data_IF_634536044906
#
_entry.id   IF_634536044906
#
_cell.length_a   1.000
_cell.length_b   1.000
_cell.length_c   1.000
_cell.angle_alpha   90.00
_cell.angle_beta   90.00
_cell.angle_gamma   90.00
#
_symmetry.space_group_name_H-M   'P 1'
#
loop_
_entity.id
_entity.type
_entity.pdbx_description
1 polymer ?
#
# COMPACT_ATOMS: atom_id res chain seq x y z
N UNK A 1 -28.64 14.98 -20.63
CA UNK A 1 -28.07 16.29 -20.20
C UNK A 1 -27.27 16.21 -18.40
N UNK A 2 -25.90 16.32 -19.20
CA UNK A 2 -24.88 15.97 -17.98
C UNK A 2 -24.74 17.30 -16.45
N UNK A 3 -25.39 16.79 -16.02
CA UNK A 3 -25.41 17.86 -14.95
C UNK A 3 -23.81 16.96 -13.82
N UNK A 4 -23.54 17.74 -13.69
CA UNK A 4 -22.73 18.76 -12.47
C UNK A 4 -21.44 17.65 -11.64
N UNK A 5 -20.60 16.85 -12.42
CA UNK A 5 -19.87 16.55 -11.16
C UNK A 5 -18.71 17.33 -10.65
N UNK A 6 -18.55 18.36 -11.98
CA UNK A 6 -17.54 19.01 -11.37
C UNK A 6 -18.00 20.10 -10.13
N UNK A 7 -19.49 20.53 -10.00
CA UNK A 7 -19.54 21.41 -8.99
C UNK A 7 -19.88 20.42 -6.92
N UNK A 8 -20.03 19.28 -7.29
CA UNK A 8 -19.96 17.87 -6.50
C UNK A 8 -18.29 17.92 -5.62
N UNK A 9 -17.21 17.87 -6.62
CA UNK A 9 -16.19 18.11 -6.06
C UNK A 9 -16.01 19.70 -6.03
N UNK A 10 -15.84 20.57 -6.66
CA UNK A 10 -15.50 22.26 -6.29
C UNK A 10 -16.38 22.13 -4.50
N UNK A 11 -17.73 21.41 -4.79
CA UNK A 11 -18.05 21.87 -3.10
C UNK A 11 -17.41 21.27 -1.97
N UNK A 12 -17.54 20.35 -2.46
CA UNK A 12 -16.34 19.13 -1.09
C UNK A 12 -14.81 19.76 -0.83
N UNK A 13 -14.25 20.39 -1.64
CA UNK A 13 -13.08 21.30 -1.51
C UNK A 13 -13.38 22.67 -0.94
N UNK A 14 -14.40 22.85 -1.05
CA UNK A 14 -14.46 24.12 -0.32
C UNK A 14 -15.13 24.10 1.33
N UNK A 15 -15.79 22.76 1.14
CA UNK A 15 -16.13 23.03 3.22
C UNK A 15 -14.66 22.16 3.43
N UNK A 16 -14.03 21.27 2.87
CA UNK A 16 -12.34 20.99 3.71
C UNK A 16 -11.85 22.70 4.12
N UNK A 17 -11.86 23.71 3.09
CA UNK A 17 -11.36 24.62 3.80
C UNK A 17 -12.17 25.70 4.73
N UNK A 18 -13.01 25.42 5.06
CA UNK A 18 -13.92 26.48 6.50
C UNK A 18 -13.47 25.78 7.39
N UNK A 19 -12.59 24.46 7.63
CA UNK A 19 -12.78 23.93 9.17
C UNK A 19 -11.55 24.13 9.33
N UNK A 20 -10.54 25.50 9.59
CA UNK A 20 -9.47 25.65 10.47
C UNK A 20 -10.02 26.40 11.43
N UNK A 21 -9.93 25.85 12.99
CA UNK A 21 -9.37 26.29 14.33
C UNK A 21 -8.21 26.26 14.19
N UNK A 22 -7.73 27.70 14.37
CA UNK A 22 -6.03 27.29 15.21
C UNK A 22 -5.93 27.30 16.42
N UNK A 23 -5.43 25.90 16.57
CA UNK A 23 -4.87 25.85 17.89
C UNK A 23 -3.41 24.62 16.95
N UNK A 24 -2.10 25.34 18.12
CA UNK A 24 -0.62 25.24 17.99
C UNK A 24 -0.43 24.36 18.93
N UNK A 25 -0.47 23.37 19.50
CA UNK A 25 1.07 22.44 20.00
C UNK A 25 0.83 21.03 19.79
N UNK A 26 1.66 20.39 19.71
CA UNK A 26 1.75 18.47 19.79
C UNK A 26 0.79 17.65 18.69
N UNK A 27 1.57 17.55 18.02
CA UNK A 27 0.79 16.65 17.28
C UNK A 27 2.01 16.79 15.25
N UNK A 28 3.01 16.40 15.26
CA UNK A 28 3.57 15.78 14.52
C UNK A 28 3.96 14.27 14.28
N UNK A 29 3.05 13.75 13.24
CA UNK A 29 3.31 12.31 12.56
C UNK A 29 2.51 11.29 13.23
N UNK A 30 1.17 11.35 12.83
CA UNK A 30 0.25 10.22 12.66
C UNK A 30 -0.19 10.56 11.31
N UNK A 31 0.61 9.98 10.12
CA UNK A 31 0.09 9.96 8.65
C UNK A 31 -0.83 8.63 8.24
N UNK A 32 -2.13 8.79 9.17
CA UNK A 32 -3.27 7.93 8.97
C UNK A 32 -4.16 9.05 7.48
N UNK A 33 -3.87 8.14 6.42
CA UNK A 33 -4.96 8.77 5.27
C UNK A 33 -6.36 8.63 5.39
N UNK A 34 -6.69 7.58 6.02
CA UNK A 34 -8.06 7.29 5.85
C UNK A 34 -8.49 6.49 7.29
N UNK A 35 -9.37 6.46 8.26
CA UNK A 35 -9.45 5.28 8.98
C UNK A 35 -11.03 5.23 9.15
N UNK A 36 -11.73 3.89 9.17
CA UNK A 36 -12.95 3.46 9.92
C UNK A 36 -12.78 2.62 11.19
N UNK A 37 -13.32 2.68 11.69
CA UNK A 37 -13.58 1.93 13.06
C UNK A 37 -14.40 0.89 12.85
N UNK A 38 -14.24 -0.15 13.58
CA UNK A 38 -14.45 -1.89 13.46
C UNK A 38 -13.88 -2.76 14.49
N UNK A 39 -14.74 -3.84 14.51
CA UNK A 39 -14.21 -5.02 15.68
C UNK A 39 -12.56 -5.14 14.87
N UNK A 40 -12.67 -5.63 13.94
CA UNK A 40 -10.97 -5.68 13.09
C UNK A 40 -10.93 -4.71 12.13
N UNK A 41 -9.65 -4.46 12.11
CA UNK A 41 -9.10 -3.25 11.19
C UNK A 41 -8.20 -4.42 10.40
N UNK A 42 -8.61 -3.63 9.20
CA UNK A 42 -7.90 -4.11 8.08
C UNK A 42 -6.57 -3.17 7.18
N UNK A 43 -5.36 -2.96 7.57
CA UNK A 43 -4.10 -2.10 7.50
C UNK A 43 -4.10 -2.18 5.63
N UNK A 44 -4.08 -1.06 5.30
CA UNK A 44 -4.11 -1.00 3.88
C UNK A 44 -3.13 0.35 3.48
N UNK A 45 -2.23 0.07 2.82
CA UNK A 45 -0.87 0.30 1.79
C UNK A 45 -1.49 0.73 0.82
N UNK A 46 -1.71 2.26 0.10
CA UNK A 46 -2.05 3.06 -1.00
C UNK A 46 -0.72 4.16 -1.26
N UNK A 47 -0.54 3.63 -3.03
CA UNK A 47 0.05 4.87 -2.95
C UNK A 47 -0.71 6.16 -3.17
N UNK A 48 -1.17 7.48 -2.48
CA UNK A 48 -1.81 8.36 -2.56
C UNK A 48 -1.22 9.51 -3.33
N UNK A 49 0.23 9.21 -3.33
CA UNK A 49 1.46 10.18 -3.66
C UNK A 49 1.99 9.72 -4.48
N UNK A 50 2.55 9.96 -5.12
CA UNK A 50 3.93 10.17 -6.25
C UNK A 50 5.19 9.90 -5.23
N UNK A 51 6.13 9.11 -6.01
CA UNK A 51 7.13 9.07 -5.05
C UNK A 51 8.40 10.69 -4.81
N UNK A 52 8.98 10.47 -3.57
CA UNK A 52 9.70 11.93 -3.74
C UNK A 52 10.48 12.25 -4.45
N UNK A 53 10.67 13.73 -5.26
CA UNK A 53 11.47 14.14 -5.82
C UNK A 53 13.22 13.48 -5.91
N UNK A 54 13.54 12.99 -6.43
CA UNK A 54 15.18 12.16 -6.93
C UNK A 54 16.16 13.52 -6.44
N UNK A 55 15.90 14.87 -6.77
CA UNK A 55 16.76 15.59 -6.29
C UNK A 55 16.65 16.28 -4.72
N UNK A 56 15.82 16.05 -3.75
CA UNK A 56 15.54 15.98 -2.77
C UNK A 56 15.69 15.05 -1.99
N UNK A 57 15.97 14.00 -2.12
CA UNK A 57 16.49 13.00 -1.05
C UNK A 57 17.14 13.48 0.08
N UNK A 58 16.23 13.63 0.73
CA UNK A 58 16.64 14.07 1.89
C UNK A 58 18.01 12.93 3.06
N UNK A 59 18.94 13.42 2.82
CA UNK A 59 19.36 12.64 4.38
C UNK A 59 18.81 12.51 5.69
N UNK A 60 18.88 11.94 6.20
CA UNK A 60 17.67 10.86 7.23
C UNK A 60 16.94 11.94 8.23
N UNK A 61 17.40 13.65 8.24
CA UNK A 61 16.66 14.24 9.79
C UNK A 61 15.49 15.19 8.77
N UNK A 62 15.44 15.17 7.54
CA UNK A 62 14.23 16.08 7.04
C UNK A 62 12.68 15.12 6.57
N UNK A 63 11.90 14.90 7.39
CA UNK A 63 10.87 13.99 6.98
C UNK A 63 10.63 14.15 5.68
N UNK A 64 10.35 12.91 5.01
CA UNK A 64 10.07 12.46 3.31
C UNK A 64 8.26 12.83 3.13
N UNK A 65 8.72 14.37 1.93
CA UNK A 65 7.62 14.67 1.91
C UNK A 65 7.56 13.74 0.21
N UNK A 66 6.11 13.37 0.46
CA UNK A 66 5.62 12.65 -0.96
C UNK A 66 5.71 14.12 -2.19
N UNK A 67 5.46 13.05 -3.35
CA UNK A 67 4.83 13.93 -4.61
C UNK A 67 3.52 14.67 -4.54
N UNK A 68 2.97 14.51 -6.12
CA UNK A 68 1.85 15.21 -6.12
C UNK A 68 0.69 13.84 -6.10
N UNK A 69 -1.28 14.15 -5.58
CA UNK A 69 -1.92 12.82 -5.37
C UNK A 69 -1.73 12.41 -6.73
N UNK A 70 -1.46 11.26 -6.35
CA UNK A 70 -2.42 9.73 -7.60
C UNK A 70 -3.89 9.82 -7.47
N UNK A 71 -4.59 10.31 -8.79
CA UNK A 71 -6.02 10.07 -8.63
C UNK A 71 -6.17 8.38 -8.76
N UNK A 72 -6.16 8.31 -9.94
CA UNK A 72 -6.13 6.36 -10.36
C UNK A 72 -5.52 5.84 -9.48
N UNK A 73 -4.82 6.06 -9.25
CA UNK A 73 -3.80 4.86 -8.44
C UNK A 73 -4.03 4.81 -6.63
N UNK A 74 -4.60 6.19 -6.00
CA UNK A 74 -4.43 6.86 -4.85
C UNK A 74 -6.20 6.75 -4.62
N UNK A 75 -6.47 8.29 -5.01
CA UNK A 75 -7.76 8.50 -4.72
C UNK A 75 -8.86 7.45 -4.82
N UNK A 76 -8.73 7.19 -6.12
CA UNK A 76 -9.61 6.34 -6.64
C UNK A 76 -9.93 4.32 -5.90
N UNK A 77 -8.35 3.89 -5.60
CA UNK A 77 -8.49 2.88 -4.28
C UNK A 77 -9.00 3.46 -2.86
N UNK A 78 -8.65 4.43 -2.39
CA UNK A 78 -8.94 4.59 -1.06
C UNK A 78 -10.70 4.69 -1.29
N UNK A 79 -11.52 5.21 -2.24
CA UNK A 79 -12.85 5.36 -2.05
C UNK A 79 -13.64 4.18 -2.48
N UNK A 80 -12.69 3.16 -3.38
CA UNK A 80 -13.65 1.83 -3.43
C UNK A 80 -13.06 0.87 -2.45
N UNK A 81 -11.91 1.14 -1.70
CA UNK A 81 -11.75 0.71 0.04
C UNK A 81 -12.80 0.65 0.85
N UNK A 82 -13.23 2.24 0.94
CA UNK A 82 -13.96 2.40 2.18
C UNK A 82 -15.85 1.76 1.56
N UNK A 83 -16.13 2.00 -0.04
CA UNK A 83 -17.03 1.61 -0.45
C UNK A 83 -17.09 -0.15 -0.52
N UNK A 84 -15.96 -0.97 -0.55
CA UNK A 84 -16.00 -2.26 -0.37
C UNK A 84 -16.22 -2.66 1.36
N UNK A 85 -16.08 -1.79 2.15
CA UNK A 85 -16.38 -2.30 2.84
C UNK A 85 -17.77 -2.01 3.99
N UNK A 86 -18.48 -1.11 3.39
CA UNK A 86 -19.34 -0.83 3.35
C UNK A 86 -20.58 -1.49 2.79
N UNK A 87 -20.46 -2.28 1.87
CA UNK A 87 -20.91 -3.68 1.48
C UNK A 87 -20.72 -4.72 1.96
N UNK A 88 -19.67 -5.08 2.29
CA UNK A 88 -19.06 -6.20 3.24
C UNK A 88 -19.91 -5.95 4.86
N UNK A 89 -19.84 -4.89 5.30
CA UNK A 89 -20.63 -4.51 6.83
C UNK A 89 -22.08 -4.17 6.59
N UNK A 90 -22.62 -4.42 5.02
CA UNK A 90 -24.33 -4.46 5.39
C UNK A 90 -24.36 -5.88 4.34
N UNK A 91 -23.45 -6.44 4.45
CA UNK A 91 -24.01 -8.02 4.08
C UNK A 91 -24.51 -8.92 4.60
N UNK A 92 -25.75 -9.57 5.13
CA UNK A 92 -26.30 -10.16 6.39
C UNK A 92 -25.51 -11.81 6.02
N UNK A 93 -24.48 -12.00 5.11
CA UNK A 93 -24.09 -13.35 4.40
C UNK A 93 -22.61 -13.65 4.63
N UNK A 94 -21.64 -12.18 4.59
CA UNK A 94 -20.77 -12.29 5.31
C UNK A 94 -20.22 -11.24 6.58
N UNK A 95 -19.34 -12.41 7.13
CA UNK A 95 -19.02 -11.52 8.86
C UNK A 95 -20.60 -11.56 9.09
N UNK A 96 -21.37 -12.05 9.23
CA UNK A 96 -22.89 -11.42 10.65
C UNK A 96 -22.14 -10.78 11.96
N UNK A 97 -22.81 -9.91 12.22
CA UNK A 97 -22.77 -9.64 13.43
C UNK A 97 -21.15 -8.66 13.82
N UNK A 98 -20.04 -8.82 12.67
CA UNK A 98 -18.74 -8.21 12.71
C UNK A 98 -18.77 -7.20 11.71
N UNK A 99 -18.16 -6.07 12.16
CA UNK A 99 -17.88 -5.08 11.59
C UNK A 99 -16.29 -4.83 11.51
N UNK A 100 -16.00 -5.02 9.75
CA UNK A 100 -14.81 -4.35 9.41
C UNK A 100 -14.27 -3.07 9.58
N UNK A 101 -13.32 -2.87 9.82
CA UNK A 101 -12.66 -1.25 9.91
C UNK A 101 -11.53 -0.92 9.12
N UNK A 102 -11.36 0.24 8.64
CA UNK A 102 -9.85 0.31 7.71
C UNK A 102 -9.06 0.90 8.18
N UNK A 103 -7.43 0.87 8.18
CA UNK A 103 -6.46 1.88 8.36
C UNK A 103 -6.03 1.79 7.15
N UNK A 104 -6.51 3.66 6.17
CA UNK A 104 -5.14 3.61 5.29
C UNK A 104 -3.89 4.52 5.17
N UNK A 105 -2.92 4.04 4.89
CA UNK A 105 -2.01 4.69 4.82
C UNK A 105 -1.33 4.97 3.64
N UNK A 106 -0.53 6.53 2.93
CA UNK A 106 0.03 6.76 2.15
C UNK A 106 1.85 6.19 1.72
N UNK A 107 1.77 4.91 1.23
CA UNK A 107 3.26 4.50 1.04
C UNK A 107 3.78 5.27 -0.33
N UNK A 108 3.57 6.12 -0.90
CA UNK A 108 4.04 7.06 -2.02
C UNK A 108 4.90 6.35 -2.81
N UNK A 109 4.48 5.75 -3.32
CA UNK A 109 5.61 4.12 -3.98
C UNK A 109 6.90 4.30 -3.89
N UNK A 110 6.98 4.36 -2.46
CA UNK A 110 8.51 4.53 -2.13
C UNK A 110 8.83 3.66 -0.64
N UNK A 111 9.70 2.93 -1.05
CA UNK A 111 9.53 1.57 0.12
C UNK A 111 10.18 2.36 1.49
N UNK A 112 10.89 3.67 1.53
CA UNK A 112 11.53 4.07 2.86
C UNK A 112 9.72 4.17 4.08
N UNK A 113 8.84 5.23 3.12
CA UNK A 113 7.94 5.43 3.48
C UNK A 113 6.84 4.49 3.70
N UNK A 114 6.58 3.79 3.11
CA UNK A 114 5.91 2.23 2.93
C UNK A 114 6.14 1.19 4.43
N UNK A 115 7.41 1.37 4.67
CA UNK A 115 8.00 0.49 5.81
C UNK A 115 7.73 1.51 6.88
N UNK A 116 8.05 2.49 7.24
CA UNK A 116 7.31 3.63 8.39
C UNK A 116 5.95 3.79 8.67
N UNK A 117 4.80 3.89 7.64
CA UNK A 117 3.57 3.37 7.48
C UNK A 117 3.20 1.94 8.08
N UNK A 118 4.18 0.93 7.86
CA UNK A 118 3.85 -0.38 8.50
C UNK A 118 4.56 -0.41 9.13
N UNK A 119 5.77 -0.02 10.24
CA UNK A 119 5.95 0.19 11.67
C UNK A 119 4.93 0.56 12.51
N UNK A 120 4.42 2.22 11.85
CA UNK A 120 2.72 2.77 12.66
C UNK A 120 1.76 1.48 12.88
N UNK A 121 1.00 1.14 11.48
CA UNK A 121 0.48 -0.15 11.64
C UNK A 121 0.28 -1.25 12.61
N UNK A 122 1.63 -1.39 12.91
CA UNK A 122 2.11 -2.57 13.64
C UNK A 122 1.83 -1.83 14.88
N UNK A 123 2.64 -0.70 15.54
CA UNK A 123 2.55 -0.12 17.02
C UNK A 123 1.26 0.04 16.74
N UNK A 124 0.35 0.83 16.11
CA UNK A 124 -1.30 0.73 16.47
C UNK A 124 -1.86 -0.53 16.76
N UNK A 125 -1.45 -1.16 16.06
CA UNK A 125 -2.70 -2.12 16.63
C UNK A 125 -1.49 -3.46 18.01
N UNK A 126 -0.08 -2.94 18.46
CA UNK A 126 0.12 -3.73 19.63
C UNK A 126 -0.28 -2.98 21.05
N UNK A 127 -0.76 -1.57 20.56
CA UNK A 127 -0.21 -0.88 22.18
C UNK A 127 -2.07 -0.39 21.81
N UNK A 128 -2.73 -1.20 22.44
CA UNK A 128 -4.27 -1.37 22.44
C UNK A 128 -4.35 -0.30 23.99
N UNK A 129 -5.37 0.81 23.66
CA UNK A 129 -5.35 2.16 25.14
C UNK A 129 -5.17 1.70 26.19
N UNK A 130 -5.69 1.00 26.61
CA UNK A 130 -5.09 0.00 28.11
C UNK A 130 -3.87 0.45 28.27
N UNK A 131 -2.62 -0.13 27.29
CA UNK A 131 -1.35 0.50 28.04
C UNK A 131 -1.11 1.97 28.51
N UNK A 132 -1.64 2.75 27.96
CA UNK A 132 -1.92 4.60 28.25
C UNK A 132 -2.22 4.58 29.96
N UNK A 133 -3.35 4.22 30.01
CA UNK A 133 -3.89 4.03 31.53
C UNK A 133 -3.73 3.30 32.10
N UNK A 134 -2.72 2.53 32.39
CA UNK A 134 -1.72 1.75 33.28
C UNK A 134 -0.62 2.62 33.56
N UNK A 135 0.02 3.65 33.21
CA UNK A 135 1.41 4.00 32.64
C UNK A 135 1.12 5.37 33.53
N UNK A 136 -0.18 5.90 33.90
CA UNK A 136 -0.94 7.07 34.31
C UNK A 136 -1.35 7.26 35.28
N UNK A 137 -1.04 5.68 36.42
CA UNK A 137 -1.89 5.87 37.77
C UNK A 137 -1.43 6.84 38.40
N UNK A 138 -1.81 8.33 37.83
CA UNK A 138 -1.77 9.54 39.28
C UNK A 138 -2.48 10.58 38.66
N UNK A 139 -3.17 10.78 37.66
CA UNK A 139 -4.41 11.66 36.90
C UNK A 139 -5.44 11.79 37.29
N UNK A 140 -5.91 11.74 38.29
CA UNK A 140 -7.42 11.94 38.66
C UNK A 140 -8.07 13.20 38.26
N UNK A 141 -9.05 12.61 37.11
CA UNK A 141 -9.98 13.57 36.01
C UNK A 141 -9.61 14.37 35.11
N UNK A 142 -9.13 13.50 34.19
CA UNK A 142 -9.15 14.18 32.51
C UNK A 142 -9.76 13.25 32.16
N UNK A 143 -10.98 13.58 31.98
CA UNK A 143 -12.10 12.47 30.99
C UNK A 143 -11.64 12.61 29.56
N UNK A 144 -10.72 11.65 29.25
CA UNK A 144 -10.22 11.60 27.73
C UNK A 144 -11.50 11.12 27.08
N UNK A 145 -11.94 12.46 26.20
CA UNK A 145 -12.85 12.22 25.00
C UNK A 145 -12.45 11.66 23.89
N UNK A 146 -12.79 10.21 23.88
CA UNK A 146 -13.94 9.89 22.92
C UNK A 146 -13.65 8.83 21.53
N UNK A 147 -12.26 8.67 21.04
CA UNK A 147 -11.47 8.55 19.59
C UNK A 147 -10.80 7.62 19.86
N UNK A 148 -9.73 7.40 21.21
CA UNK A 148 -8.95 6.94 21.14
C UNK A 148 -9.40 5.15 21.59
N UNK A 149 -9.97 5.18 22.10
CA UNK A 149 -10.48 3.63 23.32
C UNK A 149 -10.66 2.54 22.53
N UNK A 150 -11.00 2.32 21.70
CA UNK A 150 -11.60 1.07 20.60
C UNK A 150 -11.06 0.74 19.28
N UNK A 151 -9.95 1.01 19.02
CA UNK A 151 -9.52 0.24 17.62
C UNK A 151 -9.34 -1.10 17.58
N UNK A 152 -10.14 -1.93 16.90
CA UNK A 152 -10.10 -3.27 16.55
C UNK A 152 -8.46 -3.81 16.75
N UNK A 153 -8.47 -4.97 16.55
CA UNK A 153 -7.28 -5.51 16.15
C UNK A 153 -6.48 -5.59 14.49
N UNK A 154 -5.45 -5.69 14.65
CA UNK A 154 -4.48 -5.32 12.91
C UNK A 154 -4.68 -6.97 12.68
N UNK A 155 -5.47 -7.40 11.69
CA UNK A 155 -5.90 -8.71 10.93
C UNK A 155 -4.92 -8.69 10.30
N UNK A 156 -4.92 -7.68 9.40
CA UNK A 156 -4.00 -8.38 7.96
C UNK A 156 -3.64 -6.48 7.30
N UNK A 157 -2.60 -6.83 6.02
CA UNK A 157 -2.79 -5.33 5.36
C UNK A 157 -2.73 -6.12 3.76
N UNK A 158 -3.68 -4.91 3.04
CA UNK A 158 -3.65 -4.77 1.69
C UNK A 158 -2.69 -4.30 0.99
N UNK A 159 -2.46 -4.57 -0.02
CA UNK A 159 -0.75 -3.47 -0.52
C UNK A 159 0.41 -4.31 -0.57
N UNK A 160 1.59 -3.39 -0.12
CA UNK A 160 1.27 -2.40 -1.16
C UNK A 160 1.38 -2.56 -2.92
N UNK A 161 1.17 -1.30 -3.75
CA UNK A 161 1.45 -1.09 -4.95
C UNK A 161 2.53 -2.08 -5.85
N UNK A 162 3.58 -1.53 -5.42
CA UNK A 162 4.97 -1.79 -5.93
C UNK A 162 5.29 -3.18 -5.57
N UNK A 163 5.65 -4.27 -6.71
CA UNK A 163 6.57 -5.53 -6.03
C UNK A 163 7.71 -5.30 -4.93
N UNK A 164 8.45 -3.85 -5.47
CA UNK A 164 9.48 -4.11 -4.98
C UNK A 164 9.41 -3.43 -3.45
N UNK A 165 8.54 -2.33 -3.18
CA UNK A 165 7.79 -1.74 -2.10
C UNK A 165 7.57 -3.16 -1.13
N UNK A 166 6.71 -4.07 -1.87
CA UNK A 166 5.91 -4.99 -0.90
C UNK A 166 7.20 -6.25 -0.63
N UNK A 167 8.28 -6.76 -1.12
CA UNK A 167 8.96 -7.28 -0.75
C UNK A 167 9.64 -6.75 0.45
N UNK A 168 9.73 -5.21 0.27
CA UNK A 168 10.55 -4.34 1.94
C UNK A 168 9.42 -4.43 2.90
N UNK A 169 8.11 -4.09 2.51
CA UNK A 169 6.85 -4.52 3.69
C UNK A 169 7.01 -6.09 4.06
N UNK A 170 6.83 -6.88 3.43
CA UNK A 170 6.29 -8.12 3.71
C UNK A 170 7.64 -8.55 4.54
N UNK A 171 9.02 -8.06 4.56
CA UNK A 171 10.05 -8.64 5.11
C UNK A 171 9.44 -8.40 6.66
N UNK A 172 9.07 -6.80 6.86
CA UNK A 172 8.55 -6.93 8.30
C UNK A 172 7.33 -7.15 8.66
N UNK A 173 6.41 -7.40 7.89
CA UNK A 173 4.85 -8.19 8.34
C UNK A 173 4.68 -9.78 8.92
N UNK A 174 6.79 -10.29 8.58
CA UNK A 174 6.17 -11.34 8.56
C UNK A 174 6.39 -12.08 10.04
N UNK A 175 7.77 -10.72 10.52
CA UNK A 175 7.82 -10.82 11.76
C UNK A 175 7.19 -11.09 12.77
N UNK A 176 5.99 -10.32 12.66
CA UNK A 176 4.59 -10.38 13.21
C UNK A 176 3.52 -11.40 13.04
N UNK A 177 3.90 -12.09 11.95
CA UNK A 177 3.32 -12.79 11.65
C UNK A 177 1.42 -12.72 10.88
N UNK A 178 1.89 -10.93 10.36
CA UNK A 178 0.48 -10.55 9.87
C UNK A 178 0.23 -11.02 8.15
N UNK A 179 -0.49 -11.57 8.15
CA UNK A 179 -0.86 -11.59 6.47
C UNK A 179 -0.53 -10.19 5.38
N UNK A 180 -0.07 -10.70 4.22
CA UNK A 180 -0.41 -9.51 3.24
C UNK A 180 -0.93 -9.90 2.54
N UNK A 181 -1.65 -8.87 1.51
CA UNK A 181 -2.73 -9.52 0.28
C UNK A 181 -2.15 -8.20 -0.59
N UNK A 182 -1.38 -8.69 -1.59
CA UNK A 182 -1.04 -7.82 -2.58
C UNK A 182 -2.14 -7.37 -3.87
N UNK A 183 -1.99 -7.07 -4.27
CA UNK A 183 -3.10 -6.27 -5.71
C UNK A 183 -2.66 -5.90 -6.89
N UNK A 184 -1.55 -5.61 -6.60
CA UNK A 184 -0.39 -5.21 -7.67
C UNK A 184 0.87 -5.23 -8.25
N UNK A 185 1.22 -6.48 -7.40
CA UNK A 185 2.50 -6.96 -7.12
C UNK A 185 2.58 -8.59 -7.85
N UNK A 186 3.26 -8.54 -8.81
CA UNK A 186 3.34 -9.72 -9.52
C UNK A 186 4.87 -10.28 -10.20
N UNK A 187 5.91 -9.37 -9.24
CA UNK A 187 7.10 -10.31 -8.95
C UNK A 187 7.17 -11.40 -8.89
N UNK A 188 7.94 -12.44 -10.03
CA UNK A 188 8.10 -13.98 -9.16
C UNK A 188 8.48 -14.17 -7.57
N UNK A 189 9.39 -13.11 -7.71
CA UNK A 189 10.24 -13.58 -6.41
C UNK A 189 9.62 -13.41 -4.86
N UNK A 190 8.27 -12.57 -4.69
CA UNK A 190 7.01 -12.72 -3.62
C UNK A 190 6.35 -14.29 -3.90
N UNK A 191 6.61 -14.84 -4.52
CA UNK A 191 6.27 -16.56 -4.56
C UNK A 191 6.87 -17.63 -3.75
N UNK A 192 7.66 -17.12 -3.52
CA UNK A 192 8.65 -18.09 -2.66
C UNK A 192 8.33 -17.75 -1.35
N UNK A 193 7.55 -19.21 -0.90
CA UNK A 193 6.90 -19.17 0.28
C UNK A 193 8.09 -20.05 1.38
N UNK A 194 9.01 -20.22 1.37
CA UNK A 194 9.95 -20.65 1.92
C UNK A 194 10.70 -19.36 2.29
N UNK A 195 10.45 -18.26 2.04
CA UNK A 195 11.21 -17.12 2.13
C UNK A 195 9.72 -15.46 2.59
N UNK A 196 8.55 -15.94 1.77
CA UNK A 196 7.75 -15.06 1.93
C UNK A 196 6.21 -15.82 2.95
N UNK A 197 6.14 -16.31 4.05
CA UNK A 197 5.47 -16.96 4.14
C UNK A 197 3.74 -16.43 4.21
N UNK A 198 3.82 -15.03 4.97
CA UNK A 198 2.68 -14.32 4.82
C UNK A 198 2.24 -13.68 3.87
N UNK A 199 2.65 -13.74 2.47
CA UNK A 199 2.50 -12.66 1.49
C UNK A 199 1.47 -13.74 0.49
N UNK A 200 0.39 -13.26 0.09
CA UNK A 200 -0.60 -13.80 -0.77
C UNK A 200 -0.96 -12.71 -1.87
N UNK A 201 -1.17 -12.80 -2.97
CA UNK A 201 -1.62 -11.71 -3.81
C UNK A 201 -2.92 -12.34 -4.49
N UNK A 202 -3.74 -11.27 -5.35
CA UNK A 202 -4.97 -11.79 -6.14
C UNK A 202 -4.54 -11.68 -7.52
N UNK A 203 -3.29 -11.29 -7.94
CA UNK A 203 -2.53 -11.20 -9.41
C UNK A 203 -1.79 -12.32 -10.06
N UNK A 204 -1.78 -12.88 -11.17
CA UNK A 204 -0.86 -13.69 -11.56
C UNK A 204 0.50 -13.51 -11.42
N UNK A 205 1.55 -14.13 -11.36
CA UNK A 205 2.95 -14.30 -11.38
C UNK A 205 3.41 -13.42 -12.52
N UNK A 206 4.33 -12.80 -12.69
CA UNK A 206 4.94 -12.24 -14.06
C UNK A 206 5.87 -13.46 -14.92
N UNK A 207 5.79 -14.85 -13.49
CA UNK A 207 6.22 -15.83 -14.67
C UNK A 207 5.33 -16.63 -15.82
N UNK A 208 3.78 -16.82 -15.36
CA UNK A 208 2.81 -16.85 -16.52
C UNK A 208 2.96 -15.97 -17.74
N UNK A 209 3.00 -14.54 -17.31
CA UNK A 209 3.29 -13.29 -18.52
C UNK A 209 4.24 -13.71 -19.59
N UNK A 210 5.83 -14.17 -18.97
CA UNK A 210 6.35 -14.43 -19.60
C UNK A 210 6.78 -15.82 -20.56
N UNK A 211 5.65 -16.81 -19.54
CA UNK A 211 5.18 -17.80 -20.78
C UNK A 211 4.57 -17.84 -21.84
N UNK A 212 3.75 -16.72 -21.60
CA UNK A 212 2.79 -16.64 -22.75
C UNK A 212 3.69 -15.66 -23.37
N UNK A 213 4.40 -14.95 -23.39
CA UNK A 213 5.01 -13.98 -24.41
C UNK A 213 5.70 -15.10 -25.34
N UNK A 214 6.63 -16.07 -24.27
CA UNK A 214 7.35 -17.35 -25.30
C UNK A 214 6.35 -17.68 -26.03
N UNK A 215 5.74 -18.56 -25.78
CA UNK A 215 4.08 -19.22 -26.71
C UNK A 215 3.79 -18.67 -27.71
N UNK A 216 3.77 -17.45 -27.81
CA UNK A 216 3.23 -16.00 -28.47
C UNK A 216 4.77 -16.33 -29.71
N UNK A 217 5.86 -16.31 -29.29
CA UNK A 217 7.05 -16.23 -30.21
C UNK A 217 7.12 -17.52 -30.83
N UNK A 218 6.67 -18.96 -30.33
CA UNK A 218 7.00 -19.72 -30.76
C UNK A 218 5.57 -20.42 -31.73
N UNK A 219 5.09 -19.96 -31.48
CA UNK A 219 3.55 -19.62 -32.27
C UNK A 219 3.95 -19.53 -33.65
N UNK A 220 4.30 -18.01 -33.86
CA UNK A 220 5.04 -17.21 -35.01
C UNK A 220 6.09 -17.49 -35.42
N UNK A 221 6.64 -18.94 -34.34
CA UNK A 221 8.11 -19.10 -35.80
C UNK A 221 8.94 -18.40 -35.67
N UNK A 222 9.05 -17.01 -34.42
CA UNK A 222 10.33 -15.83 -34.37
C UNK A 222 11.54 -16.58 -33.91
N UNK A 223 12.55 -16.14 -35.09
CA UNK A 223 13.55 -16.97 -34.31
C UNK A 223 15.02 -15.51 -34.38
N UNK A 224 14.78 -14.47 -33.88
CA UNK A 224 14.79 -12.84 -33.63
C UNK A 224 14.47 -12.15 -33.34
N UNK A 225 14.21 -12.08 -32.20
CA UNK A 225 13.70 -10.67 -31.10
C UNK A 225 14.83 -10.27 -29.60
N UNK A 226 14.29 -9.07 -30.24
CA UNK A 226 15.04 -8.04 -29.15
C UNK A 226 13.81 -8.16 -27.68
N UNK A 227 14.34 -7.47 -26.60
CA UNK A 227 13.53 -7.77 -25.33
C UNK A 227 14.05 -6.49 -24.58
N UNK A 228 13.23 -5.64 -24.06
CA UNK A 228 13.83 -4.41 -23.39
C UNK A 228 12.62 -4.03 -21.70
N UNK A 229 13.64 -3.76 -21.53
CA UNK A 229 12.75 -3.79 -19.57
C UNK A 229 12.86 -2.66 -18.91
N UNK A 230 12.24 -1.89 -18.02
CA UNK A 230 12.38 -1.10 -17.01
C UNK A 230 13.30 -1.51 -15.72
N UNK A 231 14.43 -0.67 -15.55
CA UNK A 231 15.29 -1.28 -14.33
C UNK A 231 14.30 -0.74 -13.14
N UNK A 232 14.01 -1.84 -12.11
CA UNK A 232 13.60 -1.56 -10.77
C UNK A 232 12.50 -2.61 -11.19
N UNK A 233 12.40 -3.65 -11.58
CA UNK A 233 11.51 -4.47 -11.09
C UNK A 233 10.31 -4.59 -12.09
N UNK A 234 10.10 -4.64 -13.09
CA UNK A 234 8.94 -5.27 -14.02
C UNK A 234 9.43 -5.65 -15.36
N UNK A 235 9.77 -7.11 -15.23
CA UNK A 235 9.93 -7.30 -16.72
C UNK A 235 11.29 -7.24 -18.00
N UNK A 236 12.17 -8.16 -17.98
CA UNK A 236 12.24 -9.49 -19.32
C UNK A 236 12.85 -10.46 -18.68
N UNK A 237 12.01 -11.18 -19.47
CA UNK A 237 12.60 -12.69 -20.09
C UNK A 237 11.97 -12.91 -21.18
N UNK A 238 12.80 -12.95 -22.50
CA UNK A 238 12.45 -14.11 -23.60
C UNK A 238 13.69 -14.92 -23.40
N UNK A 239 13.80 -16.32 -23.58
CA UNK A 239 14.31 -17.07 -23.50
C UNK A 239 13.79 -18.33 -24.76
N UNK A 240 14.43 -17.74 -25.79
CA UNK A 240 14.22 -18.98 -26.80
C UNK A 240 15.96 -19.46 -27.18
N UNK A 241 15.61 -21.01 -27.27
CA UNK A 241 15.86 -22.08 -27.53
C UNK A 241 17.96 -21.71 -27.65
N UNK A 242 18.34 -22.72 -27.28
CA UNK A 242 20.30 -23.01 -27.32
C UNK A 242 21.01 -22.88 -28.69
N UNK A 243 19.69 -22.24 -29.51
CA UNK A 243 20.04 -21.85 -31.36
C UNK A 243 20.21 -19.92 -31.60
N UNK A 244 19.10 -19.55 -30.49
CA UNK A 244 19.17 -18.14 -30.85
C UNK A 244 20.15 -17.25 -30.10
N UNK A 245 21.20 -16.61 -30.81
CA UNK A 245 21.56 -15.25 -29.60
C UNK A 245 20.84 -14.27 -29.64
N UNK A 246 20.48 -13.96 -28.11
CA UNK A 246 19.83 -13.50 -27.67
C UNK A 246 20.90 -12.09 -27.24
N UNK A 247 20.88 -10.87 -28.17
CA UNK A 247 21.91 -9.93 -28.17
C UNK A 247 21.23 -8.45 -27.47
N UNK A 248 21.62 -8.56 -26.16
CA UNK A 248 21.22 -7.99 -25.29
C UNK A 248 22.10 -6.73 -25.63
N UNK A 249 21.29 -5.23 -26.16
CA UNK A 249 21.97 -4.18 -26.50
C UNK A 249 21.37 -3.28 -24.94
N UNK A 250 22.67 -3.20 -24.20
CA UNK A 250 22.42 -2.68 -23.05
C UNK A 250 23.95 -2.13 -22.55
N UNK A 251 24.58 -1.07 -22.25
CA UNK A 251 25.52 -0.76 -21.72
C UNK A 251 25.70 -0.99 -20.29
N UNK A 252 26.94 -1.56 -20.32
CA UNK A 252 27.78 -1.97 -19.40
C UNK A 252 28.32 -0.34 -18.64
N UNK A 253 27.61 -0.09 -17.51
CA UNK A 253 27.98 1.03 -16.68
C UNK A 253 28.57 0.03 -16.11
N UNK A 254 29.98 -0.90 -15.88
CA UNK A 254 30.88 -0.76 -14.30
C UNK A 254 31.71 0.55 -14.54
N UNK A 255 31.39 0.89 -13.58
CA UNK A 255 32.73 1.76 -12.90
C UNK A 255 32.21 2.14 -12.03
#
# INVERSE_FOLDING_TARGET
MPTNIRNTVALIVMVIQLCEPSAQNANQDKRISGFLNGDFIIGTLLPLHHQPPSKKRPVASLGIKCGAIRELYGIQRMEVTFQTLDKINKDPNLLPNLTLGVEIRDECWYAPVALQQSIELIRDAITPVSSYLDSCHNLTGAQLTGDMAQRGPLIGVVGPGSSSVALQVQNLLQLFHIPQVGYSTTSRDLSDKSRFNYFLRVVPSDYYQAQVMLDIVRYYGWTYVSAVNTDGESFILVSVNKALKICFWGRAFAE
#
